data_IF_848732808490
#
_entry.id   IF_848732808490
#
_cell.length_a   1.000
_cell.length_b   1.000
_cell.length_c   1.000
_cell.angle_alpha   90.00
_cell.angle_beta   90.00
_cell.angle_gamma   90.00
#
_symmetry.space_group_name_H-M   'P 1'
#
loop_
_entity.id
_entity.type
_entity.pdbx_description
1 polymer ?
#
# COMPACT_ATOMS: atom_id res chain seq x y z
N UNK A 1 -22.63 -5.79 -2.06
CA UNK A 1 -21.63 -5.17 -1.41
C UNK A 1 -21.30 -3.59 -2.11
N UNK A 2 -20.78 -4.00 -3.55
CA UNK A 2 -20.13 -2.81 -4.31
C UNK A 2 -21.63 -2.09 -4.61
N UNK A 3 -22.98 -2.62 -4.94
CA UNK A 3 -23.76 -1.90 -5.29
C UNK A 3 -24.73 -1.02 -4.26
N UNK A 4 -23.93 -0.98 -3.13
CA UNK A 4 -24.80 -0.41 -1.88
C UNK A 4 -23.96 0.86 -1.80
N UNK A 5 -22.31 0.88 -2.22
CA UNK A 5 -21.50 2.18 -2.12
C UNK A 5 -22.13 3.19 -3.38
N UNK A 6 -21.76 2.23 -4.30
CA UNK A 6 -22.27 2.99 -5.49
C UNK A 6 -23.66 3.87 -5.80
N UNK A 7 -24.81 3.31 -4.85
CA UNK A 7 -25.97 3.99 -5.05
C UNK A 7 -26.32 5.09 -4.27
N UNK A 8 -24.76 5.23 -3.71
CA UNK A 8 -24.19 6.99 -3.01
C UNK A 8 -23.39 7.68 -3.46
N UNK A 9 -23.02 7.04 -4.78
CA UNK A 9 -21.87 7.90 -5.76
C UNK A 9 -20.72 7.19 -4.82
N UNK A 10 -20.63 6.68 -4.47
CA UNK A 10 -19.01 6.32 -3.84
C UNK A 10 -18.23 4.86 -4.59
N UNK A 11 -17.71 5.13 -5.74
CA UNK A 11 -16.73 4.53 -6.05
C UNK A 11 -15.94 3.30 -5.28
N UNK A 12 -16.05 1.82 -5.69
CA UNK A 12 -15.41 0.90 -4.54
C UNK A 12 -14.24 -0.12 -5.75
N UNK A 13 -13.39 -0.34 -4.86
CA UNK A 13 -12.11 -0.88 -5.44
C UNK A 13 -11.59 -1.75 -4.18
N UNK A 14 -11.61 -3.60 -4.66
CA UNK A 14 -11.24 -4.95 -4.07
C UNK A 14 -9.63 -4.60 -3.71
N UNK A 15 -9.64 -5.33 -2.08
CA UNK A 15 -7.82 -5.45 -1.88
C UNK A 15 -8.14 -6.76 -1.34
N UNK A 16 -6.86 -7.22 -1.37
CA UNK A 16 -6.72 -8.34 -0.74
C UNK A 16 -5.38 -7.67 0.16
N UNK A 17 -5.43 -8.72 1.13
CA UNK A 17 -4.26 -8.51 1.99
C UNK A 17 -3.93 -9.71 2.54
N UNK A 18 -2.24 -9.83 1.66
CA UNK A 18 -1.39 -11.23 1.56
C UNK A 18 -0.69 -11.39 2.58
N UNK A 19 -0.73 -12.42 3.24
CA UNK A 19 0.48 -13.15 4.58
C UNK A 19 0.29 -14.21 3.87
N UNK A 20 2.11 -14.88 3.79
CA UNK A 20 2.72 -15.73 3.67
C UNK A 20 3.93 -15.65 4.37
N UNK A 21 4.18 -17.38 4.72
CA UNK A 21 5.19 -17.54 5.70
C UNK A 21 6.94 -17.84 4.74
N UNK A 22 6.38 -18.14 3.70
CA UNK A 22 7.92 -18.26 2.58
C UNK A 22 7.70 -17.52 0.99
N UNK A 23 8.80 -17.44 0.65
CA UNK A 23 9.29 -16.67 -1.09
C UNK A 23 8.08 -17.89 -1.53
N UNK A 24 7.85 -18.94 -1.67
CA UNK A 24 7.52 -20.13 -3.00
C UNK A 24 6.20 -19.75 -2.56
N UNK A 25 5.86 -19.60 -1.57
CA UNK A 25 3.97 -19.52 -1.32
C UNK A 25 3.39 -18.11 -1.43
N UNK A 26 4.33 -17.18 -1.46
CA UNK A 26 4.11 -15.74 -1.53
C UNK A 26 3.81 -15.84 -3.20
N UNK A 27 5.03 -15.91 -3.68
CA UNK A 27 4.68 -15.87 -5.61
C UNK A 27 3.46 -16.87 -5.88
N UNK A 28 3.24 -18.15 -5.19
CA UNK A 28 2.05 -18.91 -5.71
C UNK A 28 0.87 -17.92 -4.98
N UNK A 29 0.66 -17.46 -4.38
CA UNK A 29 -1.03 -16.98 -3.92
C UNK A 29 -1.02 -15.35 -4.69
N UNK A 30 0.29 -14.79 -4.84
CA UNK A 30 0.25 -13.48 -5.98
C UNK A 30 -0.15 -13.89 -7.52
N UNK A 31 -0.01 -15.20 -7.87
CA UNK A 31 -0.09 -15.47 -9.32
C UNK A 31 -1.85 -16.33 -9.15
N UNK A 32 -2.46 -16.21 -8.36
CA UNK A 32 -3.86 -16.76 -8.10
C UNK A 32 -4.37 -15.22 -7.56
N UNK A 33 -4.10 -14.17 -6.99
CA UNK A 33 -4.86 -13.48 -6.30
C UNK A 33 -4.43 -12.05 -7.55
N UNK A 34 -4.24 -12.16 -8.08
CA UNK A 34 -3.60 -10.61 -9.49
C UNK A 34 -4.59 -10.47 -9.52
N UNK A 35 -5.71 -11.09 -10.85
CA UNK A 35 -6.40 -10.96 -11.51
C UNK A 35 -8.05 -10.80 -11.17
N UNK A 36 -7.95 -11.39 -9.65
CA UNK A 36 -9.67 -11.11 -8.92
C UNK A 36 -9.62 -9.75 -8.27
N UNK A 37 -8.35 -9.01 -8.02
CA UNK A 37 -8.54 -7.63 -7.06
C UNK A 37 -8.08 -6.51 -7.94
N UNK A 38 -8.56 -5.66 -7.34
CA UNK A 38 -7.88 -4.30 -7.97
C UNK A 38 -6.53 -3.66 -7.11
N UNK A 39 -6.46 -4.16 -5.59
CA UNK A 39 -5.52 -4.18 -5.15
C UNK A 39 -4.35 -4.78 -4.42
N UNK A 40 -3.65 -5.33 -4.76
CA UNK A 40 -2.89 -6.50 -4.10
C UNK A 40 -1.59 -5.88 -2.62
N UNK A 41 -2.18 -6.31 -1.53
CA UNK A 41 -1.14 -5.70 -0.34
C UNK A 41 -0.52 -6.89 0.15
N UNK A 42 0.32 -6.85 0.61
CA UNK A 42 1.59 -7.61 1.35
C UNK A 42 1.82 -7.43 2.43
N UNK A 43 1.67 -7.78 3.87
CA UNK A 43 2.10 -8.01 5.06
C UNK A 43 3.28 -8.46 4.80
N UNK A 44 4.47 -7.98 5.51
CA UNK A 44 5.60 -8.29 5.41
C UNK A 44 6.19 -9.30 6.87
N UNK A 45 6.25 -10.32 6.91
CA UNK A 45 6.16 -10.93 8.35
C UNK A 45 7.78 -11.66 8.24
N UNK A 46 8.69 -11.32 7.31
CA UNK A 46 10.03 -11.99 7.64
C UNK A 46 10.95 -11.15 6.10
N UNK A 47 12.17 -11.63 6.12
CA UNK A 47 12.99 -11.08 5.12
C UNK A 47 12.88 -11.53 3.80
N UNK A 48 12.17 -12.80 3.67
CA UNK A 48 12.45 -13.61 2.32
C UNK A 48 11.04 -13.02 2.01
N UNK A 49 9.61 -12.88 2.54
CA UNK A 49 8.53 -12.20 2.03
C UNK A 49 9.03 -10.96 1.83
N UNK A 50 9.70 -10.13 2.70
CA UNK A 50 9.81 -8.68 1.82
C UNK A 50 10.58 -8.45 1.12
N UNK A 51 11.81 -8.99 0.31
CA UNK A 51 12.30 -8.85 -0.74
C UNK A 51 11.76 -9.34 -1.92
N UNK A 52 10.99 -10.59 -1.60
CA UNK A 52 10.10 -10.26 -2.92
C UNK A 52 9.08 -9.55 -2.90
N UNK A 53 7.84 -9.63 -2.04
CA UNK A 53 7.05 -8.78 -2.02
C UNK A 53 7.45 -6.95 -2.65
N UNK A 54 8.51 -6.32 -2.15
CA UNK A 54 9.35 -4.97 -2.76
C UNK A 54 9.48 -5.22 -4.26
N UNK A 55 10.17 -6.44 -5.23
CA UNK A 55 10.22 -6.19 -6.27
C UNK A 55 9.21 -6.66 -7.29
N UNK A 56 8.32 -7.62 -6.71
CA UNK A 56 7.22 -8.12 -7.34
C UNK A 56 6.24 -7.24 -7.77
N UNK A 57 5.93 -6.77 -9.73
CA UNK A 57 4.94 -6.13 -9.92
C UNK A 57 3.67 -6.16 -9.98
N UNK A 58 3.27 -7.59 -9.27
CA UNK A 58 2.06 -7.88 -8.78
C UNK A 58 1.93 -7.35 -7.42
N UNK A 59 2.65 -6.74 -6.50
CA UNK A 59 2.39 -6.19 -5.32
C UNK A 59 2.02 -4.67 -5.32
N UNK A 60 1.45 -4.40 -5.16
CA UNK A 60 0.66 -2.86 -5.67
C UNK A 60 1.23 -1.78 -3.91
N UNK A 61 1.35 -2.48 -2.84
CA UNK A 61 1.51 -2.07 -1.41
C UNK A 61 1.52 -3.32 -0.19
N UNK A 62 3.06 -2.53 0.57
CA UNK A 62 3.89 -3.08 0.94
C UNK A 62 3.62 -2.81 2.74
N UNK A 63 3.51 -3.79 4.03
CA UNK A 63 2.78 -3.47 4.99
C UNK A 63 3.75 -4.09 6.00
N UNK A 64 4.56 -3.27 6.84
CA UNK A 64 5.47 -3.78 7.96
C UNK A 64 4.98 -3.07 9.20
N UNK A 65 4.11 -4.44 9.80
CA UNK A 65 3.46 -3.76 11.13
C UNK A 65 4.42 -3.61 12.13
N UNK A 66 4.45 -2.43 12.42
CA UNK A 66 5.16 -1.45 13.69
C UNK A 66 5.25 -2.54 14.62
N UNK A 67 4.34 -3.00 15.20
CA UNK A 67 4.00 -4.34 16.48
C UNK A 67 5.20 -5.11 16.44
N UNK A 68 5.81 -6.09 15.18
CA UNK A 68 6.27 -6.95 14.75
C UNK A 68 7.57 -6.84 14.82
N UNK A 69 8.21 -7.33 15.93
CA UNK A 69 9.89 -6.86 15.41
C UNK A 69 10.91 -7.59 14.86
N UNK A 70 10.71 -8.50 14.14
CA UNK A 70 11.09 -9.61 13.28
C UNK A 70 11.64 -9.16 12.23
N UNK A 71 10.81 -8.15 11.34
CA UNK A 71 11.14 -7.27 10.09
C UNK A 71 10.33 -6.19 10.16
N UNK A 72 11.18 -4.74 9.40
CA UNK A 72 11.06 -3.60 9.67
C UNK A 72 11.31 -3.51 8.26
N UNK A 73 10.70 -1.87 7.75
CA UNK A 73 11.31 -1.08 6.52
C UNK A 73 12.20 -0.74 6.73
N UNK A 74 13.13 -0.85 6.02
CA UNK A 74 14.94 -0.39 5.58
C UNK A 74 15.19 0.07 4.67
N UNK A 75 16.25 0.49 4.29
CA UNK A 75 17.25 1.67 3.19
C UNK A 75 17.18 -0.04 1.99
N UNK A 76 17.25 -1.36 2.69
CA UNK A 76 17.63 -1.87 1.57
C UNK A 76 16.20 -2.42 1.07
N UNK A 77 14.73 -2.19 1.75
CA UNK A 77 13.14 -2.89 1.06
C UNK A 77 13.20 -1.35 0.68
N UNK A 78 13.31 -0.08 0.94
CA UNK A 78 13.43 1.16 0.25
C UNK A 78 13.84 1.10 -1.35
N UNK A 79 14.58 0.87 -1.60
CA UNK A 79 15.63 0.67 -2.55
C UNK A 79 14.92 -0.19 -3.46
N UNK A 80 14.37 -1.52 -3.45
CA UNK A 80 13.93 -2.41 -4.07
C UNK A 80 12.48 -1.94 -4.25
N UNK A 81 12.15 -1.40 -3.71
CA UNK A 81 10.38 -0.96 -3.69
C UNK A 81 9.87 -0.27 -4.61
N UNK A 82 8.95 -1.27 -5.47
CA UNK A 82 8.26 -0.98 -6.66
C UNK A 82 7.25 -0.23 -6.47
N UNK A 83 5.87 -0.83 -5.40
CA UNK A 83 4.47 -0.40 -4.99
C UNK A 83 5.23 0.77 -4.05
N UNK A 84 4.12 0.69 -3.36
CA UNK A 84 4.10 1.54 -2.02
C UNK A 84 3.89 1.17 -0.77
N UNK A 85 4.75 1.69 -0.03
CA UNK A 85 4.82 1.30 1.46
C UNK A 85 3.70 2.20 2.67
N UNK A 86 2.31 1.38 3.00
CA UNK A 86 1.40 1.69 3.78
C UNK A 86 1.89 1.86 5.03
N UNK A 87 1.51 3.20 5.78
CA UNK A 87 1.17 3.36 7.04
C UNK A 87 0.02 3.22 8.20
N UNK A 88 -0.39 2.08 8.72
CA UNK A 88 -2.18 2.37 9.45
C UNK A 88 -1.56 2.94 10.37
N UNK A 89 -1.90 4.47 10.10
CA UNK A 89 -1.34 5.57 11.38
C UNK A 89 -2.62 5.81 12.26
N UNK A 90 -3.69 5.00 12.22
CA UNK A 90 -4.75 5.01 13.15
C UNK A 90 -4.46 4.45 14.70
N UNK A 91 -4.59 3.10 13.90
CA UNK A 91 -4.46 2.15 14.64
C UNK A 91 -3.10 1.89 15.05
N UNK A 92 -2.02 2.44 14.68
CA UNK A 92 -0.67 2.27 15.00
C UNK A 92 -0.61 3.32 16.20
N UNK A 93 -1.35 4.53 16.22
CA UNK A 93 -1.09 5.78 17.22
C UNK A 93 -2.15 5.98 18.00
N UNK A 94 -3.29 5.61 17.72
CA UNK A 94 -4.48 5.77 18.86
C UNK A 94 -4.90 5.06 19.93
N UNK A 95 -4.11 4.07 19.57
CA UNK A 95 -3.84 2.38 20.60
C UNK A 95 -3.09 3.03 21.93
N UNK A 96 -2.81 1.68 22.55
CA UNK A 96 -1.51 1.77 23.64
C UNK A 96 -0.25 1.65 22.81
N UNK A 97 -0.03 3.04 22.28
CA UNK A 97 1.23 3.05 21.15
C UNK A 97 2.18 3.02 22.24
N UNK A 98 2.94 1.89 22.24
CA UNK A 98 4.39 1.81 23.03
C UNK A 98 5.47 3.03 21.99
N UNK A 99 6.25 3.50 23.13
CA UNK A 99 7.06 4.82 22.45
C UNK A 99 8.29 3.63 21.33
N UNK A 100 8.39 2.48 21.26
CA UNK A 100 9.16 2.15 20.44
C UNK A 100 8.66 1.57 19.08
N UNK A 101 6.82 1.80 19.19
CA UNK A 101 5.99 1.69 17.94
C UNK A 101 6.23 3.16 17.53
N UNK A 102 6.30 4.07 18.07
CA UNK A 102 6.04 5.58 17.52
C UNK A 102 7.73 5.38 16.62
N UNK A 103 8.72 5.28 17.40
CA UNK A 103 10.10 5.32 17.11
C UNK A 103 10.58 4.78 15.73
N UNK A 104 9.63 3.41 15.76
CA UNK A 104 10.12 2.81 14.63
C UNK A 104 9.35 3.18 13.43
N UNK A 105 7.77 3.87 13.82
CA UNK A 105 7.11 4.46 12.51
C UNK A 105 7.76 5.74 12.07
N UNK A 106 8.73 6.71 12.99
CA UNK A 106 9.16 7.89 12.87
C UNK A 106 10.77 7.46 11.61
N UNK A 107 11.41 6.25 12.50
CA UNK A 107 12.29 6.07 11.47
C UNK A 107 12.26 5.08 10.46
N UNK A 108 10.88 4.10 9.98
CA UNK A 108 10.69 4.32 8.53
C UNK A 108 9.74 5.12 7.66
N UNK A 109 9.43 6.18 8.16
CA UNK A 109 9.57 7.25 8.29
C UNK A 109 10.24 8.56 7.34
N UNK A 110 11.43 8.08 8.50
CA UNK A 110 12.58 8.81 7.73
C UNK A 110 13.18 8.17 6.81
N UNK A 111 13.22 6.58 6.24
CA UNK A 111 14.08 5.85 5.32
C UNK A 111 12.84 6.62 3.93
N UNK A 112 11.66 6.53 4.32
CA UNK A 112 10.81 6.81 3.16
C UNK A 112 10.68 8.20 2.52
N UNK A 113 11.17 9.34 3.39
CA UNK A 113 11.57 10.02 2.67
C UNK A 113 13.39 10.38 2.54
N UNK A 114 13.91 9.94 2.45
CA UNK A 114 15.44 9.66 1.87
C UNK A 114 15.13 8.85 0.94
N UNK A 115 14.49 8.11 0.61
CA UNK A 115 14.34 7.46 -0.78
C UNK A 115 13.47 7.38 -1.87
N UNK A 116 12.63 8.82 -1.04
CA UNK A 116 11.38 9.12 -1.83
C UNK A 116 10.05 7.96 -2.42
N UNK A 117 10.14 7.40 -1.51
CA UNK A 117 9.24 6.25 -1.36
C UNK A 117 7.90 6.85 -1.36
N UNK A 118 7.23 6.08 -2.36
CA UNK A 118 5.49 6.43 -2.49
C UNK A 118 4.85 5.64 -1.29
N UNK A 119 4.36 7.02 -0.41
CA UNK A 119 3.50 6.44 0.52
C UNK A 119 1.77 6.08 0.72
N UNK A 120 1.18 5.18 1.28
CA UNK A 120 -0.17 5.06 1.74
C UNK A 120 -0.28 5.45 3.07
N UNK A 121 -1.15 6.11 3.06
CA UNK A 121 -1.95 6.04 4.75
C UNK A 121 -3.29 5.77 4.50
N UNK A 122 -3.04 4.65 5.70
CA UNK A 122 -4.41 4.39 5.75
C UNK A 122 -4.75 4.48 7.71
N UNK A 123 -6.44 3.95 7.79
CA UNK A 123 -6.75 4.23 9.33
C UNK A 123 -6.32 2.50 9.95
N UNK A 124 -6.54 1.79 9.16
CA UNK A 124 -6.22 0.06 9.59
C UNK A 124 -7.54 0.07 10.71
N UNK A 125 -8.49 0.76 10.27
CA UNK A 125 -9.69 1.01 10.97
C UNK A 125 -10.26 -0.53 11.13
N UNK A 126 -11.05 -1.21 11.72
CA UNK A 126 -11.92 -2.29 12.20
C UNK A 126 -13.26 -2.06 12.38
N UNK A 127 -13.54 -0.56 12.99
CA UNK A 127 -15.06 -0.11 13.63
C UNK A 127 -15.32 1.36 12.54
N UNK A 128 -16.54 1.87 12.25
CA UNK A 128 -16.98 3.19 12.02
C UNK A 128 -16.58 4.68 13.21
N UNK A 129 -16.65 3.87 14.39
CA UNK A 129 -15.86 4.83 15.15
C UNK A 129 -14.44 5.45 15.10
N UNK A 130 -13.92 4.49 14.88
CA UNK A 130 -11.98 4.73 14.47
C UNK A 130 -12.03 5.10 13.21
N UNK A 131 -13.17 5.54 12.36
CA UNK A 131 -12.77 6.32 10.71
C UNK A 131 -11.92 7.71 11.43
N UNK A 132 -11.36 8.11 10.50
CA UNK A 132 -10.43 9.91 10.66
C UNK A 132 -10.88 10.08 9.20
N UNK A 133 -10.88 11.68 9.20
CA UNK A 133 -10.60 11.98 7.69
C UNK A 133 -9.64 12.63 7.32
N UNK A 134 -9.58 12.53 5.96
CA UNK A 134 -8.10 12.05 5.26
C UNK A 134 -7.13 13.32 5.71
N UNK A 135 -7.76 14.17 6.29
CA UNK A 135 -7.15 15.36 6.92
C UNK A 135 -6.65 14.85 8.09
N UNK A 136 -7.12 14.55 9.09
CA UNK A 136 -6.53 13.90 10.36
C UNK A 136 -5.69 12.83 9.91
N UNK A 137 -5.95 12.16 9.27
CA UNK A 137 -5.04 10.87 8.80
C UNK A 137 -3.89 11.30 8.35
N UNK A 138 -3.94 12.32 7.69
CA UNK A 138 -2.38 13.49 6.87
C UNK A 138 -1.63 13.86 8.03
N UNK A 139 -2.15 14.71 9.00
CA UNK A 139 -1.88 15.13 10.43
C UNK A 139 -0.78 13.77 10.91
N UNK A 140 -1.49 12.79 11.36
CA UNK A 140 -0.87 11.80 11.57
C UNK A 140 0.26 10.96 11.23
N UNK A 141 0.19 10.73 9.92
CA UNK A 141 1.54 11.05 8.82
C UNK A 141 2.45 12.35 9.03
N UNK A 142 1.98 13.45 9.43
CA UNK A 142 3.35 14.25 9.63
C UNK A 142 3.83 14.13 10.91
N UNK A 143 3.13 13.76 11.92
CA UNK A 143 3.25 13.49 13.61
C UNK A 143 4.46 11.92 13.88
N UNK A 144 4.33 10.90 12.32
CA UNK A 144 5.41 10.25 12.68
C UNK A 144 6.55 10.76 11.67
N UNK A 145 6.45 12.41 11.31
CA UNK A 145 7.71 12.73 10.81
C UNK A 145 7.63 12.91 9.36
N UNK A 146 6.70 12.34 8.56
CA UNK A 146 6.51 12.06 7.07
C UNK A 146 6.45 14.18 7.03
N UNK A 147 7.07 14.32 5.16
CA UNK A 147 6.91 15.84 4.51
C UNK A 147 5.63 16.07 4.77
N UNK A 148 4.78 17.19 4.93
CA UNK A 148 3.51 17.49 4.36
C UNK A 148 2.85 16.92 3.06
N UNK A 149 4.03 17.16 2.06
CA UNK A 149 3.71 16.69 0.34
C UNK A 149 3.72 15.13 1.02
N UNK A 150 4.31 14.27 1.51
CA UNK A 150 4.22 12.81 1.16
C UNK A 150 2.56 12.48 2.34
N UNK A 151 2.75 13.54 3.21
CA UNK A 151 1.38 12.69 4.03
C UNK A 151 0.55 13.40 3.61
N UNK A 152 0.09 14.44 2.65
CA UNK A 152 -0.92 14.67 1.86
C UNK A 152 -1.06 13.44 0.92
N UNK A 153 -0.39 13.18 -0.18
CA UNK A 153 -0.20 12.58 -1.36
C UNK A 153 -0.61 11.10 -0.92
N UNK A 154 -0.27 10.76 0.26
CA UNK A 154 -0.58 9.36 1.25
C UNK A 154 -1.97 9.10 1.00
N UNK A 155 -3.17 10.22 1.29
CA UNK A 155 -4.19 9.99 1.10
C UNK A 155 -4.87 10.35 0.28
N UNK A 156 -4.26 11.09 -0.91
CA UNK A 156 -4.70 11.49 -2.38
C UNK A 156 -3.83 10.93 -3.39
N UNK A 157 -2.91 11.79 -4.07
CA UNK A 157 -2.49 11.18 -5.52
C UNK A 157 -1.81 9.91 -5.05
N UNK A 158 -1.26 8.88 -4.36
CA UNK A 158 -0.78 8.18 -4.60
C UNK A 158 -1.55 7.02 -4.55
N UNK A 159 -2.79 6.64 -3.05
CA UNK A 159 -3.68 5.85 -3.72
C UNK A 159 -4.50 5.40 -4.93
N UNK A 160 -4.60 7.02 -5.36
CA UNK A 160 -5.77 7.29 -6.45
C UNK A 160 -4.76 6.52 -7.91
N UNK A 161 -3.62 6.77 -7.74
CA UNK A 161 -2.75 6.72 -8.63
C UNK A 161 -2.77 4.85 -9.12
N UNK A 162 -2.15 4.18 -7.81
CA UNK A 162 -2.10 2.60 -7.78
C UNK A 162 -3.87 2.13 -8.27
N UNK A 163 -4.87 2.93 -7.49
CA UNK A 163 -6.21 2.29 -8.74
C UNK A 163 -5.96 2.80 -9.81
N UNK A 164 -5.55 3.80 -10.42
CA UNK A 164 -6.03 4.21 -11.97
C UNK A 164 -4.93 3.29 -12.83
N UNK A 165 -3.92 2.94 -12.52
CA UNK A 165 -3.08 1.96 -13.04
C UNK A 165 -3.14 0.57 -13.02
N UNK A 166 -3.83 0.13 -12.30
CA UNK A 166 -4.98 -1.44 -11.88
C UNK A 166 -6.13 -1.57 -12.55
N UNK A 167 -6.80 -0.08 -12.96
CA UNK A 167 -8.15 -0.31 -13.80
C UNK A 167 -7.77 -0.23 -14.83
N UNK A 168 -6.38 -0.32 -16.11
CA UNK A 168 -6.04 -0.28 -17.09
C UNK A 168 -5.74 -1.70 -17.40
N UNK A 169 -5.55 -2.49 -16.09
CA UNK A 169 -5.15 -3.74 -16.41
C UNK A 169 -6.85 -5.07 -17.17
N UNK A 170 -7.94 -4.10 -16.89
CA UNK A 170 -8.98 -4.60 -16.86
C UNK A 170 -9.48 -4.39 -18.69
N UNK A 171 -8.82 -3.32 -19.54
CA UNK A 171 -8.51 -2.79 -20.66
C UNK A 171 -8.53 -4.24 -21.83
N UNK A 172 -9.30 -4.50 -22.85
CA UNK A 172 -9.01 -5.61 -23.72
C UNK A 172 -7.80 -5.26 -24.07
N UNK A 173 -7.05 -3.97 -24.59
CA UNK A 173 -5.75 -3.73 -25.03
C UNK A 173 -4.48 -3.75 -24.12
N UNK A 174 -4.84 -4.23 -22.68
CA UNK A 174 -3.83 -4.26 -21.63
C UNK A 174 -2.94 -5.95 -22.21
N UNK A 175 -1.85 -5.62 -22.29
CA UNK A 175 -1.04 -7.25 -22.03
C UNK A 175 -0.60 -7.03 -20.96
N UNK A 176 0.66 -6.01 -20.58
CA UNK A 176 1.36 -6.01 -18.99
C UNK A 176 1.27 -4.47 -18.83
N UNK A 177 1.84 -4.52 -17.71
CA UNK A 177 2.05 -3.40 -17.24
C UNK A 177 3.56 -2.68 -18.01
N UNK A 178 3.09 -1.25 -19.01
CA UNK A 178 3.93 -0.60 -19.62
C UNK A 178 3.45 -0.99 -21.28
N UNK A 179 2.61 -1.89 -21.26
CA UNK A 179 2.80 -2.73 -22.72
C UNK A 179 1.10 -2.42 -22.83
N UNK A 180 0.61 -2.05 -24.40
CA UNK A 180 -0.63 -2.23 -24.55
C UNK A 180 -0.88 -2.12 -26.44
N UNK A 181 -1.83 -2.86 -26.39
CA UNK A 181 -2.00 -3.10 -28.00
C UNK A 181 -2.79 -1.54 -28.75
N UNK A 182 -1.79 -1.04 -29.86
CA UNK A 182 -2.52 0.16 -30.40
C UNK A 182 -2.55 -0.14 -31.45
N UNK A 183 -3.85 0.01 -32.20
CA UNK A 183 -4.14 0.07 -33.46
C UNK A 183 -3.73 0.62 -34.63
N UNK A 184 -2.61 0.36 -35.61
CA UNK A 184 -2.71 0.99 -36.74
C UNK A 184 -3.14 2.35 -36.65
N UNK A 185 -2.34 4.03 -37.05
CA UNK A 185 -3.32 4.78 -37.27
C UNK A 185 -4.01 5.01 -38.55
N UNK A 186 -5.10 4.78 -39.28
CA UNK A 186 -5.18 4.69 -40.39
C UNK A 186 -4.36 6.21 -41.08
N UNK A 187 -3.97 5.89 -42.17
CA UNK A 187 -3.35 6.99 -42.50
C UNK A 187 -4.64 7.64 -43.40
#
# INVERSE_FOLDING_TARGET
MRRLFEDQGIETFLRVDVVSGSRGELLRLLRRVRSGFDIVAVKCINQGVASVACRDRRVDVVFFDPNQRSIRFSHAYANLLRGALEFNVVSSLLGTTSYETHSRLAKEASISREHNTRVVLSSGSTSPEKVRSPMQVSAMGKAIGLSREQSLRGVSENPESIVQRNAERRSPAYIEEGVRIVAPKAR
#
